data_IF_524183662895
#
_entry.id   IF_524183662895
#
_cell.length_a   1.000
_cell.length_b   1.000
_cell.length_c   1.000
_cell.angle_alpha   90.00
_cell.angle_beta   90.00
_cell.angle_gamma   90.00
#
_symmetry.space_group_name_H-M   'P 1'
#
loop_
_entity.id
_entity.type
_entity.pdbx_description
1 polymer ?
#
# COMPACT_ATOMS: atom_id res chain seq x y z
N UNK A 1 37.66 -6.95 -5.70
CA UNK A 1 36.73 -7.09 -5.38
C UNK A 1 35.45 -5.47 -6.01
N UNK A 2 34.70 -6.00 -6.53
CA UNK A 2 34.21 -4.62 -6.91
C UNK A 2 33.51 -4.06 -5.61
N UNK A 3 33.96 -2.77 -5.42
CA UNK A 3 32.85 -2.47 -4.27
C UNK A 3 31.64 -2.07 -4.48
N UNK A 4 30.55 -2.58 -3.50
CA UNK A 4 29.03 -2.38 -3.81
C UNK A 4 28.57 -1.58 -3.19
N UNK A 5 28.01 -0.30 -4.25
CA UNK A 5 27.18 0.40 -4.06
C UNK A 5 26.24 0.84 -1.74
N UNK A 6 26.44 1.46 -1.66
CA UNK A 6 25.86 1.21 -0.63
C UNK A 6 24.37 1.95 -0.46
N UNK A 7 23.43 1.04 -0.07
CA UNK A 7 21.84 1.39 -0.22
C UNK A 7 21.49 3.46 -0.16
N UNK A 8 21.92 4.12 0.72
CA UNK A 8 22.00 5.51 0.99
C UNK A 8 22.43 6.09 -0.20
N UNK A 9 23.33 5.63 -1.22
CA UNK A 9 23.91 6.33 -2.53
C UNK A 9 23.21 7.05 -3.36
N UNK A 10 22.78 7.91 -2.99
CA UNK A 10 21.59 8.82 -4.15
C UNK A 10 22.35 8.13 -6.28
N UNK A 11 21.52 8.32 -6.49
CA UNK A 11 21.55 7.59 -8.20
C UNK A 11 22.04 8.56 -9.46
N UNK A 12 22.64 8.72 -10.41
CA UNK A 12 22.45 9.97 -11.00
C UNK A 12 21.31 9.78 -12.21
N UNK A 13 21.12 8.25 -11.93
CA UNK A 13 20.12 7.45 -13.15
C UNK A 13 19.93 5.95 -12.71
N UNK A 14 18.83 5.65 -13.28
CA UNK A 14 18.80 3.86 -13.14
C UNK A 14 18.34 3.50 -14.79
N UNK A 15 18.52 2.36 -15.39
CA UNK A 15 18.51 1.85 -16.80
C UNK A 15 17.65 0.31 -16.61
N UNK A 16 16.54 0.09 -16.89
CA UNK A 16 16.47 -1.17 -17.13
C UNK A 16 17.06 -1.55 -18.86
N UNK A 17 17.87 -2.23 -19.18
CA UNK A 17 18.31 -3.16 -20.31
C UNK A 17 17.36 -4.21 -20.80
N UNK A 18 16.73 -3.96 -22.06
CA UNK A 18 15.79 -4.94 -21.95
C UNK A 18 16.56 -5.87 -23.46
N UNK A 19 15.95 -7.47 -23.26
CA UNK A 19 16.22 -8.61 -23.90
C UNK A 19 16.15 -8.16 -25.41
N UNK A 20 16.42 -8.41 -26.89
CA UNK A 20 16.33 -8.40 -28.02
C UNK A 20 14.20 -8.42 -27.91
N UNK A 21 14.18 -9.24 -27.96
CA UNK A 21 12.56 -9.94 -27.73
C UNK A 21 11.89 -8.82 -26.41
N UNK A 22 12.26 -7.81 -25.93
CA UNK A 22 11.81 -7.32 -25.02
C UNK A 22 10.74 -7.67 -23.78
N UNK A 23 10.78 -9.30 -23.88
CA UNK A 23 10.20 -9.69 -22.59
C UNK A 23 10.99 -9.87 -21.38
N UNK A 24 12.27 -9.91 -21.67
CA UNK A 24 13.17 -9.60 -20.13
C UNK A 24 13.97 -8.68 -20.16
N UNK A 25 14.56 -8.01 -18.86
CA UNK A 25 15.31 -6.94 -18.69
C UNK A 25 16.14 -7.08 -17.60
N UNK A 26 17.40 -6.34 -17.38
CA UNK A 26 17.93 -6.17 -16.45
C UNK A 26 18.47 -4.89 -15.85
N UNK A 27 17.91 -4.49 -14.95
CA UNK A 27 18.25 -2.74 -14.03
C UNK A 27 19.80 -2.71 -13.18
N UNK A 28 19.81 -2.01 -14.12
CA UNK A 28 20.94 -1.46 -13.53
C UNK A 28 20.67 0.52 -12.54
N UNK A 29 21.55 0.18 -11.95
CA UNK A 29 21.95 1.64 -10.95
C UNK A 29 23.10 2.50 -11.07
N UNK A 30 23.32 3.65 -11.23
CA UNK A 30 24.22 4.58 -11.67
C UNK A 30 24.48 5.59 -10.66
N UNK A 31 25.89 5.63 -10.28
CA UNK A 31 25.42 6.95 -9.17
C UNK A 31 27.60 6.82 -9.35
N UNK A 32 28.06 8.15 -9.42
CA UNK A 32 29.26 8.94 -9.57
C UNK A 32 30.33 8.38 -10.55
N UNK A 33 29.51 7.86 -11.61
CA UNK A 33 30.22 7.11 -12.69
C UNK A 33 30.18 5.53 -12.12
N UNK A 34 30.34 4.87 -11.06
CA UNK A 34 29.71 3.59 -11.10
C UNK A 34 28.43 3.37 -11.40
N UNK A 35 28.20 1.92 -11.91
CA UNK A 35 27.14 0.98 -12.25
C UNK A 35 27.50 -0.34 -11.49
N UNK A 36 26.00 -0.69 -11.04
CA UNK A 36 25.67 -2.09 -10.37
C UNK A 36 24.24 -2.19 -11.05
N UNK A 37 24.41 -3.56 -10.85
CA UNK A 37 22.77 -4.48 -11.74
C UNK A 37 22.64 -4.96 -10.25
N UNK A 38 21.60 -4.50 -10.16
CA UNK A 38 20.29 -4.23 -8.93
C UNK A 38 19.00 -5.80 -9.53
N UNK A 39 18.87 -6.07 -10.45
CA UNK A 39 17.56 -7.16 -10.80
C UNK A 39 17.72 -7.18 -11.73
N UNK A 40 17.57 -8.54 -12.29
CA UNK A 40 17.14 -9.24 -13.50
C UNK A 40 15.44 -10.02 -13.83
N UNK A 41 15.05 -10.00 -14.59
CA UNK A 41 14.00 -11.10 -14.63
C UNK A 41 12.77 -10.26 -15.43
N UNK A 42 11.34 -10.94 -15.72
CA UNK A 42 10.33 -10.44 -16.69
C UNK A 42 10.08 -8.65 -16.81
N UNK A 43 10.11 -8.57 -17.70
CA UNK A 43 9.65 -6.91 -17.96
C UNK A 43 8.33 -6.84 -17.57
N UNK A 44 7.38 -7.63 -17.96
CA UNK A 44 5.99 -7.40 -17.62
C UNK A 44 5.55 -6.61 -16.39
N UNK A 45 6.33 -7.61 -14.73
CA UNK A 45 6.24 -6.51 -13.73
C UNK A 45 6.28 -5.26 -13.21
N UNK A 46 7.51 -5.06 -14.01
CA UNK A 46 7.83 -3.09 -13.85
C UNK A 46 7.08 -2.64 -15.03
N UNK A 47 6.72 -3.13 -15.87
CA UNK A 47 5.88 -2.47 -17.06
C UNK A 47 4.51 -2.00 -16.12
N UNK A 48 3.57 -3.37 -16.10
CA UNK A 48 2.61 -2.95 -14.98
C UNK A 48 2.03 -1.85 -14.06
N UNK A 49 3.63 -2.31 -13.01
CA UNK A 49 3.86 -1.11 -12.35
C UNK A 49 4.41 0.42 -12.06
N UNK A 50 4.72 0.57 -13.57
CA UNK A 50 5.83 1.87 -14.08
C UNK A 50 5.50 2.48 -14.95
N UNK A 51 4.38 3.62 -14.94
CA UNK A 51 3.89 4.31 -16.28
C UNK A 51 5.57 4.55 -16.84
N UNK A 52 6.27 4.96 -16.70
CA UNK A 52 7.06 5.70 -17.62
C UNK A 52 7.97 4.46 -18.06
N UNK A 53 8.12 3.20 -17.67
CA UNK A 53 8.99 2.03 -18.57
C UNK A 53 7.32 1.21 -19.61
N UNK A 54 6.05 1.82 -19.13
CA UNK A 54 4.93 1.57 -20.10
C UNK A 54 5.44 2.53 -21.37
N UNK A 55 5.34 3.42 -21.16
CA UNK A 55 5.48 4.49 -22.02
C UNK A 55 6.77 4.61 -23.00
N UNK A 56 7.83 4.06 -22.47
CA UNK A 56 9.03 4.18 -22.73
C UNK A 56 9.48 2.67 -23.96
N UNK A 57 8.77 1.57 -23.49
CA UNK A 57 8.48 0.36 -23.90
C UNK A 57 7.45 0.29 -25.26
N UNK A 58 6.65 1.01 -25.52
CA UNK A 58 5.75 1.27 -25.82
C UNK A 58 6.05 2.76 -27.47
N UNK A 59 7.68 3.41 -27.14
CA UNK A 59 8.21 4.06 -27.96
C UNK A 59 9.17 3.38 -29.04
N UNK A 60 9.29 1.67 -28.29
CA UNK A 60 9.95 0.85 -29.05
C UNK A 60 11.52 1.05 -28.73
N UNK A 61 11.62 1.58 -27.48
CA UNK A 61 13.28 1.74 -27.23
C UNK A 61 13.81 0.10 -26.69
N UNK A 62 15.11 0.28 -26.13
CA UNK A 62 15.40 -1.03 -26.00
C UNK A 62 16.46 -1.11 -25.05
N UNK A 63 15.95 0.03 -23.97
CA UNK A 63 16.02 0.65 -22.70
C UNK A 63 15.05 1.43 -22.22
N UNK A 64 14.66 1.51 -20.39
CA UNK A 64 13.94 2.36 -20.39
C UNK A 64 14.83 3.24 -19.24
N UNK A 65 15.00 4.56 -19.46
CA UNK A 65 15.57 5.16 -18.78
C UNK A 65 14.97 5.44 -17.26
N UNK A 66 15.49 5.79 -16.21
CA UNK A 66 14.81 6.68 -14.83
C UNK A 66 15.46 7.33 -14.89
N UNK A 67 15.65 9.00 -14.70
CA UNK A 67 16.29 10.31 -14.34
C UNK A 67 15.65 11.10 -13.84
N UNK A 68 16.11 11.98 -12.75
CA UNK A 68 15.16 13.40 -12.03
C UNK A 68 15.69 14.32 -12.24
N UNK A 69 16.51 14.34 -13.48
CA UNK A 69 17.17 15.83 -13.72
C UNK A 69 17.49 16.33 -12.83
N UNK A 70 17.84 17.98 -13.13
CA UNK A 70 18.07 18.67 -12.02
C UNK A 70 16.71 19.13 -10.63
N UNK A 71 16.71 18.59 -10.41
CA UNK A 71 15.25 18.68 -9.23
C UNK A 71 16.46 19.03 -7.80
N UNK A 72 15.39 19.81 -7.08
CA UNK A 72 15.86 20.21 -5.66
C UNK A 72 15.74 18.71 -4.54
N UNK A 73 16.15 18.12 -4.13
CA UNK A 73 15.97 17.22 -3.20
C UNK A 73 16.23 15.54 -3.96
N UNK A 74 16.54 15.48 -4.97
CA UNK A 74 16.43 14.51 -5.60
C UNK A 74 17.05 13.15 -5.17
N UNK A 75 18.27 13.73 -4.38
CA UNK A 75 19.35 12.85 -3.75
C UNK A 75 18.87 12.40 -2.66
N UNK A 76 17.70 13.16 -1.44
CA UNK A 76 17.00 12.34 -0.51
C UNK A 76 16.10 11.22 -0.60
N UNK A 77 15.96 11.03 -2.16
CA UNK A 77 14.88 10.03 -2.03
C UNK A 77 15.26 9.12 -3.29
N UNK A 78 16.05 9.26 -3.89
CA UNK A 78 16.36 8.81 -5.94
C UNK A 78 17.67 7.87 -5.18
N UNK A 79 17.61 7.05 -4.39
CA UNK A 79 18.69 6.28 -4.21
C UNK A 79 18.52 4.56 -4.39
N UNK A 80 19.97 4.35 -4.03
CA UNK A 80 19.80 2.68 -4.67
C UNK A 80 19.03 1.87 -3.89
N UNK A 81 18.64 2.20 -2.19
CA UNK A 81 17.92 1.54 -1.13
C UNK A 81 16.75 1.82 -1.66
N UNK A 82 15.86 3.02 -2.28
CA UNK A 82 14.63 3.25 -3.03
C UNK A 82 14.42 2.12 -4.18
N UNK A 83 15.45 2.34 -4.90
CA UNK A 83 15.18 1.60 -6.41
C UNK A 83 15.18 -0.05 -5.78
N UNK A 84 16.02 -0.95 -5.12
CA UNK A 84 15.71 -1.77 -4.25
C UNK A 84 14.71 -2.22 -3.49
N UNK A 85 13.67 -1.19 -2.81
CA UNK A 85 12.34 -1.55 -2.52
C UNK A 85 11.78 -1.64 -3.47
N UNK A 86 11.74 -0.56 -4.27
CA UNK A 86 10.54 -0.81 -5.54
C UNK A 86 10.63 -2.31 -6.37
N UNK A 87 12.23 -2.33 -6.48
CA UNK A 87 12.19 -4.07 -7.14
C UNK A 87 11.67 -5.07 -6.78
N UNK A 88 11.61 -5.21 -4.81
CA UNK A 88 11.05 -6.18 -3.84
C UNK A 88 9.64 -5.95 -4.12
N UNK A 89 8.82 -4.66 -4.11
CA UNK A 89 7.32 -4.47 -4.24
C UNK A 89 7.03 -4.91 -5.41
N UNK A 90 7.68 -5.10 -7.01
CA UNK A 90 7.18 -5.57 -7.80
C UNK A 90 7.45 -7.31 -8.16
N UNK A 91 8.35 -7.72 -7.12
CA UNK A 91 8.63 -9.11 -7.16
C UNK A 91 7.48 -9.69 -6.09
N UNK A 92 6.90 -9.10 -4.98
CA UNK A 92 6.34 -9.37 -4.21
C UNK A 92 5.29 -8.59 -3.62
N UNK A 93 4.18 -8.29 -4.45
CA UNK A 93 3.23 -7.17 -4.53
C UNK A 93 2.62 -7.52 -3.23
N UNK A 94 1.97 -8.68 -2.65
CA UNK A 94 1.30 -9.19 -1.99
C UNK A 94 1.44 -8.88 -0.48
N UNK A 95 2.79 -8.43 0.00
CA UNK A 95 3.43 -8.42 0.82
C UNK A 95 2.35 -6.88 1.70
N UNK A 96 2.59 -5.95 0.78
CA UNK A 96 2.03 -4.63 0.42
C UNK A 96 0.44 -4.48 0.14
N UNK A 97 0.42 -5.26 -0.53
CA UNK A 97 -1.37 -5.50 -0.96
C UNK A 97 -2.21 -6.19 0.30
N UNK A 98 -1.74 -7.01 1.02
CA UNK A 98 -2.64 -7.47 2.27
C UNK A 98 -2.73 -6.16 3.09
N UNK A 99 -1.60 -5.48 3.90
CA UNK A 99 -2.14 -3.76 4.65
C UNK A 99 -3.06 -3.41 4.00
N UNK A 100 -3.25 -3.15 2.23
CA UNK A 100 -4.71 -2.68 2.01
C UNK A 100 -5.88 -3.41 2.13
N UNK A 101 -5.48 -4.75 1.98
CA UNK A 101 -6.82 -5.43 2.52
C UNK A 101 -7.22 -5.34 3.74
N UNK A 102 -6.55 -5.29 4.24
CA UNK A 102 -6.69 -5.19 6.19
C UNK A 102 -7.00 -4.12 6.16
N UNK A 103 -6.53 -3.25 6.13
CA UNK A 103 -7.23 -1.42 5.96
C UNK A 103 -8.80 -1.37 5.29
N UNK A 104 -8.43 -1.69 4.21
CA UNK A 104 -10.29 -1.70 3.64
C UNK A 104 -11.47 -2.71 4.66
N UNK A 105 -10.75 -3.95 5.23
CA UNK A 105 -11.89 -4.33 5.37
C UNK A 105 -12.27 -3.84 6.93
N UNK A 106 -11.05 -3.36 7.94
CA UNK A 106 -11.37 -2.64 9.23
C UNK A 106 -12.28 -1.73 9.12
N UNK A 107 -11.91 -0.69 7.84
CA UNK A 107 -12.53 0.41 7.47
C UNK A 107 -14.25 0.16 7.15
N UNK A 108 -14.30 -0.87 6.64
CA UNK A 108 -16.14 -1.70 6.47
C UNK A 108 -16.43 -2.07 7.27
N UNK A 109 -15.59 -2.62 8.40
CA UNK A 109 -16.75 -3.31 9.81
C UNK A 109 -16.52 -2.24 10.29
N UNK A 110 -15.78 -0.91 10.90
CA UNK A 110 -16.01 -0.04 11.46
C UNK A 110 -17.14 1.04 11.24
N UNK A 111 -17.27 1.20 9.55
CA UNK A 111 -18.73 1.56 9.30
C UNK A 111 -20.19 0.71 9.37
N UNK A 112 -20.01 -0.02 9.19
CA UNK A 112 -21.03 -1.64 9.67
C UNK A 112 -21.52 -1.04 10.93
N UNK A 113 -19.91 -1.34 12.07
CA UNK A 113 -20.74 -0.98 13.50
C UNK A 113 -21.00 0.53 13.64
N UNK A 114 -20.84 1.46 12.99
CA UNK A 114 -21.40 2.44 13.03
C UNK A 114 -23.16 2.56 12.61
N UNK A 115 -23.02 1.89 11.77
CA UNK A 115 -24.99 2.00 11.10
C UNK A 115 -25.81 1.38 12.36
N UNK A 116 -25.01 0.16 12.77
CA UNK A 116 -25.87 -1.00 13.79
C UNK A 116 -25.54 -0.48 15.12
N UNK A 117 -24.72 0.15 15.18
CA UNK A 117 -24.94 1.09 16.46
C UNK A 117 -26.14 2.37 17.09
N UNK A 118 -25.81 2.99 15.76
CA UNK A 118 -26.88 4.10 16.08
C UNK A 118 -28.36 3.78 15.84
N UNK A 119 -28.26 2.80 14.75
CA UNK A 119 -30.09 2.29 14.64
C UNK A 119 -30.62 3.01 13.06
N UNK A 120 -31.00 2.58 12.14
CA UNK A 120 -32.00 3.06 11.16
C UNK A 120 -33.16 3.21 12.08
N UNK A 121 -33.36 4.05 12.78
CA UNK A 121 -34.83 3.49 13.75
C UNK A 121 -35.16 4.94 14.29
N UNK A 122 -34.66 5.83 14.17
CA UNK A 122 -35.35 7.31 14.57
C UNK A 122 -35.59 7.97 13.76
N UNK A 123 -36.71 7.52 12.33
CA UNK A 123 -37.10 8.43 12.12
C UNK A 123 -38.48 7.39 11.46
N UNK A 124 -38.89 6.04 12.12
CA UNK A 124 -40.32 5.61 11.79
C UNK A 124 -41.13 5.13 12.70
N UNK A 125 -40.21 5.44 13.97
CA UNK A 125 -41.33 4.86 15.70
C UNK A 125 -42.30 6.32 15.82
N UNK A 126 -42.17 7.22 15.00
CA UNK A 126 -43.18 8.50 15.60
C UNK A 126 -44.24 8.45 15.00
N UNK A 127 -44.42 7.52 13.69
CA UNK A 127 -46.11 7.71 13.08
C UNK A 127 -46.64 6.59 12.66
N UNK A 128 -46.57 5.13 13.42
CA UNK A 128 -46.98 4.33 13.61
C UNK A 128 -48.01 3.54 15.11
N UNK A 129 -48.28 4.58 15.71
CA UNK A 129 -49.14 4.19 16.69
C UNK A 129 -50.51 3.66 16.46
N UNK A 130 -50.42 2.92 15.53
CA UNK A 130 -51.71 1.91 15.73
C UNK A 130 -51.88 1.02 16.45
N UNK A 131 -53.08 1.22 17.33
CA UNK A 131 -53.09 0.08 18.32
C UNK A 131 -54.04 -0.97 18.49
N UNK A 132 -53.14 -2.02 17.79
CA UNK A 132 -53.70 -3.08 17.70
C UNK A 132 -51.98 -4.30 17.02
N UNK A 133 -50.86 -4.94 17.56
CA UNK A 133 -50.38 -6.12 17.56
C UNK A 133 -48.87 -5.86 17.08
N UNK A 134 -48.54 -5.83 18.71
CA UNK A 134 -47.04 -6.16 17.98
C UNK A 134 -46.68 -6.87 19.58
N UNK A 135 -46.58 -7.99 19.80
CA UNK A 135 -45.93 -8.93 20.82
C UNK A 135 -44.88 -8.33 21.53
N UNK A 136 -44.33 -8.62 22.55
CA UNK A 136 -42.79 -8.21 23.03
C UNK A 136 -42.39 -8.69 22.70
N UNK A 137 -42.38 -9.96 22.16
CA UNK A 137 -41.01 -11.27 21.39
C UNK A 137 -40.38 -10.73 20.14
N UNK A 138 -40.89 -10.31 19.26
CA UNK A 138 -40.68 -9.57 18.08
C UNK A 138 -39.26 -8.54 18.43
N UNK A 139 -39.71 -7.80 18.55
CA UNK A 139 -38.41 -6.27 18.81
C UNK A 139 -37.35 -7.12 19.50
N UNK A 140 -37.60 -7.62 20.72
CA UNK A 140 -36.62 -8.46 21.71
C UNK A 140 -35.45 -9.00 20.85
N UNK A 141 -36.43 -10.30 19.94
CA UNK A 141 -35.53 -11.11 19.23
C UNK A 141 -34.90 -10.78 18.42
N UNK A 142 -34.97 -9.30 17.83
CA UNK A 142 -34.34 -8.28 16.88
C UNK A 142 -33.03 -7.68 17.88
N UNK A 143 -33.34 -7.03 18.56
CA UNK A 143 -32.60 -6.66 19.45
C UNK A 143 -31.60 -7.44 20.17
N UNK A 144 -31.87 -8.94 20.16
CA UNK A 144 -30.81 -9.70 20.86
C UNK A 144 -30.08 -9.79 19.03
N UNK A 145 -30.54 -10.19 18.16
CA UNK A 145 -29.97 -10.46 16.90
C UNK A 145 -28.85 -9.19 16.84
N UNK A 146 -29.61 -7.78 16.77
CA UNK A 146 -28.58 -6.53 16.81
C UNK A 146 -27.12 -6.72 17.32
N UNK A 147 -27.30 -6.65 18.60
CA UNK A 147 -26.41 -6.93 20.11
C UNK A 147 -25.32 -8.43 19.46
N UNK A 148 -25.56 -9.33 18.77
CA UNK A 148 -24.89 -10.54 18.17
C UNK A 148 -24.33 -10.10 17.33
N UNK A 149 -25.07 -9.53 16.31
CA UNK A 149 -23.83 -9.05 15.02
C UNK A 149 -23.03 -7.58 15.63
N UNK A 150 -23.72 -7.05 16.71
CA UNK A 150 -22.12 -6.18 17.02
C UNK A 150 -20.97 -6.33 17.73
N UNK A 151 -21.40 -7.93 18.16
CA UNK A 151 -20.68 -8.35 18.96
C UNK A 151 -19.53 -9.33 18.03
N UNK A 152 -20.31 -9.59 16.92
CA UNK A 152 -19.82 -10.68 15.82
C UNK A 152 -18.74 -9.35 15.19
N UNK A 153 -18.76 -8.26 14.81
CA UNK A 153 -18.37 -6.84 14.47
C UNK A 153 -17.14 -6.26 15.47
N UNK A 154 -17.37 -6.60 16.59
CA UNK A 154 -16.60 -6.17 17.43
C UNK A 154 -15.30 -7.12 17.37
N UNK A 155 -15.64 -8.71 17.50
CA UNK A 155 -14.86 -9.49 17.06
C UNK A 155 -13.77 -9.75 16.03
N UNK A 156 -14.51 -9.51 14.84
CA UNK A 156 -13.77 -9.77 13.40
C UNK A 156 -12.45 -8.29 13.43
N UNK A 157 -12.99 -7.29 14.36
CA UNK A 157 -12.66 -5.78 14.26
C UNK A 157 -11.24 -6.03 14.72
N UNK A 158 -11.05 -6.56 16.32
CA UNK A 158 -10.55 -7.41 16.70
C UNK A 158 -9.15 -8.13 16.06
N UNK A 159 -9.55 -9.13 15.55
CA UNK A 159 -9.02 -10.22 14.73
C UNK A 159 -7.96 -9.45 13.28
N UNK A 160 -9.24 -8.46 12.77
CA UNK A 160 -8.17 -7.71 11.66
C UNK A 160 -7.26 -6.70 12.12
N UNK A 161 -7.42 -5.94 13.12
CA UNK A 161 -6.27 -5.01 13.68
C UNK A 161 -4.91 -6.17 13.90
N UNK A 162 -5.09 -7.06 14.03
CA UNK A 162 -4.28 -8.27 14.45
C UNK A 162 -3.62 -8.77 12.99
N UNK A 163 -4.53 -9.17 12.20
CA UNK A 163 -3.93 -9.32 10.98
C UNK A 163 -3.14 -8.02 10.07
N UNK A 164 -3.84 -6.81 10.30
CA UNK A 164 -3.43 -5.65 9.89
C UNK A 164 -1.87 -5.32 10.25
N UNK A 165 -1.59 -5.61 11.77
CA UNK A 165 -0.25 -5.37 12.53
C UNK A 165 0.58 -6.68 12.08
N UNK A 166 0.21 -7.75 11.80
CA UNK A 166 1.17 -8.84 11.42
C UNK A 166 1.76 -8.47 9.99
N UNK A 167 0.57 -7.96 8.78
CA UNK A 167 1.23 -7.19 7.55
C UNK A 167 1.87 -6.51 7.66
N UNK A 168 1.76 -4.91 8.24
CA UNK A 168 2.53 -3.93 8.67
C UNK A 168 3.58 -4.36 9.03
N UNK A 169 4.26 -5.45 10.19
CA UNK A 169 5.42 -6.24 10.41
C UNK A 169 5.74 -6.72 9.61
N UNK A 170 5.50 -7.52 8.71
CA UNK A 170 5.58 -8.24 7.40
C UNK A 170 6.33 -6.85 6.38
N UNK A 171 5.42 -5.98 6.14
CA UNK A 171 5.93 -4.94 5.33
C UNK A 171 7.52 -4.38 5.62
N UNK A 172 7.54 -3.87 6.69
CA UNK A 172 8.60 -3.14 7.76
C UNK A 172 9.56 -3.78 7.14
N UNK A 173 9.46 -5.48 7.86
CA UNK A 173 10.72 -6.42 7.76
C UNK A 173 11.71 -6.12 6.35
N UNK A 174 10.42 -6.47 4.81
CA UNK A 174 10.68 -6.41 3.88
C UNK A 174 11.53 -4.51 3.42
N UNK A 175 11.68 -3.80 3.93
CA UNK A 175 11.80 -2.78 3.83
C UNK A 175 11.12 -1.50 3.33
N UNK A 176 9.48 -1.54 4.02
CA UNK A 176 8.88 -0.50 3.81
C UNK A 176 8.35 0.00 5.04
N UNK A 177 9.09 0.51 5.53
CA UNK A 177 9.46 1.13 7.04
C UNK A 177 9.20 2.87 6.89
N UNK A 178 8.90 3.50 8.09
CA UNK A 178 8.10 5.04 7.99
C UNK A 178 8.93 6.09 7.31
N UNK A 179 10.20 5.86 7.32
CA UNK A 179 11.35 6.57 6.65
C UNK A 179 11.39 6.17 5.11
N UNK A 180 11.37 4.91 4.49
CA UNK A 180 11.26 4.48 3.46
C UNK A 180 10.04 5.03 2.51
N UNK A 181 8.52 5.14 3.23
CA UNK A 181 7.30 5.33 2.72
C UNK A 181 7.60 6.43 2.11
N UNK A 182 7.95 7.63 2.41
CA UNK A 182 8.00 9.07 2.20
C UNK A 182 8.56 9.28 0.84
N UNK A 183 10.05 8.50 0.88
CA UNK A 183 10.60 8.25 -0.48
C UNK A 183 10.03 7.64 -1.43
N UNK A 184 9.52 6.51 -1.38
CA UNK A 184 8.92 5.72 -2.14
C UNK A 184 7.49 6.66 -2.95
N UNK A 185 6.66 7.26 -1.75
CA UNK A 185 5.82 8.18 -2.28
C UNK A 185 6.26 9.25 -3.60
N UNK A 186 7.73 9.76 -3.22
CA UNK A 186 7.92 10.50 -4.17
C UNK A 186 8.47 9.69 -5.52
N UNK A 187 9.07 8.76 -5.15
CA UNK A 187 9.50 7.17 -6.47
C UNK A 187 8.20 7.56 -6.95
N UNK A 188 7.24 7.01 -6.60
CA UNK A 188 6.01 6.67 -7.42
C UNK A 188 5.10 7.32 -8.02
N UNK A 189 5.22 8.96 -7.43
CA UNK A 189 4.28 9.88 -8.24
C UNK A 189 5.54 10.74 -9.31
N UNK A 190 6.94 10.54 -9.34
CA UNK A 190 7.84 10.67 -10.19
C UNK A 190 7.93 9.79 -11.25
N UNK A 191 7.82 8.62 -11.01
CA UNK A 191 7.97 7.42 -12.27
C UNK A 191 6.48 6.50 -12.73
N UNK A 192 5.02 7.13 -12.29
CA UNK A 192 3.91 6.64 -11.90
C UNK A 192 3.77 5.07 -11.52
N UNK A 193 4.21 4.92 -9.93
CA UNK A 193 3.98 3.84 -9.78
C UNK A 193 3.23 3.30 -8.29
N UNK A 194 1.53 3.61 -9.52
CA UNK A 194 0.04 3.50 -8.76
C UNK A 194 0.27 3.05 -7.55
N UNK A 195 0.55 1.58 -7.93
CA UNK A 195 0.01 0.53 -6.86
C UNK A 195 0.42 0.71 -5.76
N UNK A 196 2.35 1.09 -6.02
CA UNK A 196 3.27 1.20 -4.99
C UNK A 196 2.84 2.85 -3.94
N UNK A 197 2.47 3.34 -4.51
CA UNK A 197 2.01 5.09 -3.41
C UNK A 197 0.78 4.66 -3.26
N UNK A 198 -0.23 3.91 -3.45
CA UNK A 198 -1.30 3.37 -2.95
C UNK A 198 -0.98 2.73 -1.40
N UNK A 199 -0.48 1.79 -1.66
CA UNK A 199 0.33 1.03 -0.50
C UNK A 199 1.11 1.35 0.91
N UNK A 200 2.50 2.61 -0.07
CA UNK A 200 2.44 3.42 0.92
C UNK A 200 1.93 4.34 1.52
N UNK A 201 0.74 4.76 0.94
CA UNK A 201 -0.15 6.22 1.78
C UNK A 201 -0.73 5.51 3.00
N UNK A 202 -0.96 4.31 2.86
CA UNK A 202 -1.64 3.14 3.44
C UNK A 202 -1.19 2.63 4.87
N UNK A 203 0.54 2.01 4.91
CA UNK A 203 1.00 1.91 5.90
C UNK A 203 1.74 3.16 6.93
N UNK A 204 1.90 4.54 5.88
CA UNK A 204 1.79 5.80 6.61
C UNK A 204 0.84 5.99 7.30
N UNK A 205 -0.67 5.80 7.07
CA UNK A 205 -1.27 6.56 7.74
C UNK A 205 -1.61 5.69 8.72
N UNK A 206 -1.77 4.38 8.99
CA UNK A 206 -1.41 3.54 10.47
C UNK A 206 -0.44 3.74 11.10
N UNK A 207 0.98 3.98 10.58
CA UNK A 207 1.69 4.52 11.73
C UNK A 207 1.73 5.90 12.35
N UNK A 208 0.64 6.29 11.88
CA UNK A 208 0.58 7.85 12.24
C UNK A 208 -0.78 7.67 13.36
N UNK A 209 -1.84 6.84 13.51
CA UNK A 209 -2.39 6.02 14.48
C UNK A 209 -2.44 5.06 14.93
N UNK A 210 -0.91 4.45 14.82
CA UNK A 210 -0.41 3.47 16.16
C UNK A 210 0.18 4.46 17.26
N UNK A 211 0.84 5.70 16.79
CA UNK A 211 1.60 6.80 17.71
C UNK A 211 0.67 7.62 18.58
N UNK A 212 -0.58 7.71 17.90
CA UNK A 212 -1.36 8.82 18.86
C UNK A 212 -2.17 7.51 19.74
N UNK A 213 -2.36 6.31 19.56
CA UNK A 213 -2.74 5.20 20.15
C UNK A 213 -1.72 4.96 21.59
N UNK A 214 -0.37 5.63 21.36
CA UNK A 214 0.91 5.30 22.59
C UNK A 214 1.33 6.90 23.36
N UNK A 215 0.59 7.78 22.87
CA UNK A 215 0.14 9.21 23.58
C UNK A 215 -0.62 9.43 24.19
N UNK A 216 -1.61 8.30 24.81
CA UNK A 216 -2.81 8.51 25.25
C UNK A 216 -2.41 7.65 26.80
#
# INVERSE_FOLDING_TARGET
>A
MMEKMKSDAPLDYAVFQLSPKRSRCELFASSGGSTEKLASGLLKPFVANLKVAEEQVASAAQSVRLEVGRRKNAEAWFTKGTLERFVRFVSTPEVLELVNTFDAEMSQLEAARRIYSQGAGDQLSDLLIAPGGGGPGVTAADDATKKELLRAIDLRLVAVQQDLTAASARAAAAGFNVDAVSELQIFADRFGAHRLKKCACTIQARNEQGNKLKQK
#
